data_IF_094259189473
#
_entry.id   IF_094259189473
#
_cell.length_a   1.000
_cell.length_b   1.000
_cell.length_c   1.000
_cell.angle_alpha   90.00
_cell.angle_beta   90.00
_cell.angle_gamma   90.00
#
_symmetry.space_group_name_H-M   'P 1'
#
loop_
_entity.id
_entity.type
_entity.pdbx_description
1 polymer ?
#
# COMPACT_ATOMS: atom_id res chain seq x y z
N UNK A 1 -19.35 7.96 16.57
CA UNK A 1 -17.96 7.42 15.34
C UNK A 1 -16.74 8.11 16.47
N UNK A 2 -15.30 7.20 16.84
CA UNK A 2 -14.38 8.45 17.62
C UNK A 2 -13.75 8.69 16.60
N UNK A 3 -12.98 10.02 17.19
CA UNK A 3 -12.20 10.60 16.08
C UNK A 3 -10.88 9.85 15.41
N UNK A 4 -10.14 8.98 16.35
CA UNK A 4 -9.23 7.94 16.35
C UNK A 4 -10.00 6.92 14.99
N UNK A 5 -10.66 6.15 14.91
CA UNK A 5 -11.67 5.57 13.93
C UNK A 5 -11.55 6.42 12.91
N UNK A 6 -12.22 7.57 12.58
CA UNK A 6 -12.43 8.68 11.35
C UNK A 6 -11.11 9.22 10.84
N UNK A 7 -9.62 8.94 11.64
CA UNK A 7 -8.50 9.09 11.31
C UNK A 7 -8.42 7.61 10.47
N UNK A 8 -8.41 6.84 10.63
CA UNK A 8 -7.91 5.32 10.30
C UNK A 8 -8.76 5.18 8.76
N UNK A 9 -9.67 5.31 9.05
CA UNK A 9 -10.71 5.08 7.54
C UNK A 9 -10.47 5.94 6.70
N UNK A 10 -10.01 7.49 6.99
CA UNK A 10 -9.21 8.47 6.19
C UNK A 10 -8.48 7.76 5.45
N UNK A 11 -7.16 7.24 6.72
CA UNK A 11 -6.05 6.80 6.09
C UNK A 11 -6.33 5.52 5.29
N UNK A 12 -7.11 4.69 5.60
CA UNK A 12 -7.29 3.60 4.35
C UNK A 12 -7.21 4.23 3.41
N UNK A 13 -8.66 5.25 3.04
CA UNK A 13 -9.23 5.94 1.83
C UNK A 13 -7.40 6.12 0.93
N UNK A 14 -6.77 7.18 1.64
CA UNK A 14 -6.14 7.77 1.09
C UNK A 14 -4.86 6.71 0.80
N UNK A 15 -4.32 5.84 1.66
CA UNK A 15 -3.55 5.08 1.40
C UNK A 15 -3.73 3.78 0.17
N UNK A 16 -5.27 3.92 0.12
CA UNK A 16 -5.55 2.70 -0.97
C UNK A 16 -5.62 2.96 -2.22
N UNK A 17 -5.73 4.42 -2.24
CA UNK A 17 -5.99 5.03 -3.53
C UNK A 17 -4.51 5.19 -4.18
N UNK A 18 -3.54 5.66 -2.98
CA UNK A 18 -2.15 5.55 -3.20
C UNK A 18 -1.40 4.13 -3.43
N UNK A 19 -1.64 3.31 -2.93
CA UNK A 19 -0.91 2.05 -3.12
C UNK A 19 -1.57 1.00 -4.64
N UNK A 20 -2.50 1.38 -5.44
CA UNK A 20 -2.70 1.13 -6.36
C UNK A 20 -2.13 1.40 -7.94
N UNK A 21 -1.51 2.54 -7.97
CA UNK A 21 -0.92 2.78 -8.98
C UNK A 21 0.61 2.11 -8.75
N UNK A 22 0.90 2.35 -7.41
CA UNK A 22 2.54 1.94 -6.97
C UNK A 22 2.66 0.52 -7.09
N UNK A 23 1.45 -0.41 -6.70
CA UNK A 23 1.83 -1.99 -7.14
C UNK A 23 1.62 -1.88 -8.59
N UNK A 24 0.91 -0.77 -9.36
CA UNK A 24 0.28 -1.25 -10.69
C UNK A 24 2.19 -1.21 -11.17
N UNK A 25 2.58 0.17 -10.88
CA UNK A 25 4.17 0.24 -11.20
C UNK A 25 5.23 -1.10 -10.81
N UNK A 26 4.77 -1.42 -9.77
CA UNK A 26 5.81 -2.67 -9.07
C UNK A 26 5.71 -3.63 -9.86
N UNK A 27 4.30 -3.98 -10.61
CA UNK A 27 3.92 -5.11 -11.53
C UNK A 27 4.84 -4.99 -12.68
N UNK A 28 4.45 -3.66 -12.74
CA UNK A 28 5.00 -3.63 -14.60
C UNK A 28 6.01 -3.09 -14.71
N UNK A 29 7.20 -2.89 -14.00
CA UNK A 29 8.44 -3.35 -13.75
C UNK A 29 9.29 -4.44 -13.38
N UNK A 30 8.38 -5.17 -12.62
CA UNK A 30 8.98 -6.63 -12.28
C UNK A 30 8.68 -7.30 -13.73
N UNK A 31 7.19 -7.21 -14.52
CA UNK A 31 7.23 -7.98 -15.69
C UNK A 31 8.47 -7.41 -16.66
N UNK A 32 9.01 -6.13 -16.90
CA UNK A 32 9.74 -6.12 -17.66
C UNK A 32 11.18 -6.32 -17.51
N UNK A 33 10.86 -6.60 -16.38
CA UNK A 33 12.69 -6.94 -16.04
C UNK A 33 12.68 -8.73 -16.28
N UNK A 34 11.37 -9.53 -15.79
CA UNK A 34 11.43 -10.76 -16.13
C UNK A 34 11.14 -10.93 -17.79
N UNK A 35 10.69 -9.76 -18.57
CA UNK A 35 11.16 -10.04 -20.04
C UNK A 35 9.78 -10.64 -20.59
N UNK A 36 8.78 -10.45 -19.01
CA UNK A 36 7.17 -11.05 -20.04
C UNK A 36 6.00 -10.38 -20.57
N UNK A 37 5.07 -10.70 -21.21
CA UNK A 37 4.34 -9.95 -21.57
C UNK A 37 4.10 -8.84 -22.97
N UNK A 38 5.62 -8.98 -23.32
CA UNK A 38 6.16 -7.94 -24.33
C UNK A 38 6.58 -6.56 -23.50
N UNK A 39 6.57 -6.76 -21.87
CA UNK A 39 7.12 -5.76 -21.33
C UNK A 39 8.25 -5.16 -21.61
N UNK A 40 9.32 -6.29 -21.32
CA UNK A 40 11.04 -5.54 -22.02
C UNK A 40 10.98 -4.72 -22.87
N UNK A 41 9.71 -4.80 -23.64
CA UNK A 41 10.10 -3.32 -24.56
C UNK A 41 9.98 -1.82 -24.19
N UNK A 42 9.35 -1.60 -23.18
CA UNK A 42 9.19 -0.24 -22.38
C UNK A 42 9.72 0.37 -21.55
N UNK A 43 11.18 -0.40 -21.50
CA UNK A 43 11.93 0.19 -20.81
C UNK A 43 13.56 -0.60 -20.86
N UNK A 44 14.28 -0.10 -20.88
CA UNK A 44 15.33 -1.19 -20.54
C UNK A 44 16.08 -1.42 -19.65
N UNK A 45 16.23 -2.95 -19.33
CA UNK A 45 16.61 -3.42 -17.87
C UNK A 45 16.92 -2.50 -16.78
N UNK A 46 18.00 -2.08 -17.02
CA UNK A 46 18.75 -1.06 -15.81
C UNK A 46 17.43 -0.22 -15.62
N UNK A 47 16.86 0.37 -16.80
CA UNK A 47 15.91 1.31 -15.51
C UNK A 47 14.51 0.63 -14.84
N UNK A 48 14.56 -1.04 -15.65
CA UNK A 48 13.07 -1.30 -15.09
C UNK A 48 13.90 -1.88 -13.57
N UNK A 49 15.20 -2.39 -13.52
CA UNK A 49 15.62 -2.43 -12.15
C UNK A 49 15.60 -1.39 -10.99
N UNK A 50 15.84 -0.22 -11.27
CA UNK A 50 15.81 1.32 -10.77
C UNK A 50 14.74 1.60 -10.15
N UNK A 51 13.70 1.56 -11.38
CA UNK A 51 11.99 1.74 -10.73
C UNK A 51 11.22 0.83 -9.53
N UNK A 52 12.26 -0.66 -9.91
CA UNK A 52 11.41 -1.52 -8.99
C UNK A 52 12.13 -1.65 -7.72
N UNK A 53 13.51 -1.33 -7.42
CA UNK A 53 14.03 -0.92 -6.31
C UNK A 53 13.58 0.09 -5.65
N UNK A 54 13.24 1.08 -6.41
CA UNK A 54 12.68 2.70 -5.50
C UNK A 54 11.56 2.43 -5.18
N UNK A 55 10.67 1.42 -5.97
CA UNK A 55 9.11 1.05 -5.50
C UNK A 55 9.05 0.17 -4.16
N UNK A 56 9.89 -0.29 -4.01
CA UNK A 56 10.17 -1.10 -2.58
C UNK A 56 9.29 -0.07 -1.28
N UNK A 57 10.08 0.76 -0.92
CA UNK A 57 10.52 1.31 0.35
C UNK A 57 8.96 2.29 -0.11
N UNK A 58 7.96 2.70 -1.00
CA UNK A 58 6.27 3.40 -0.81
C UNK A 58 5.91 2.30 -0.59
N UNK A 59 6.06 1.11 -1.19
CA UNK A 59 5.18 0.01 -1.10
C UNK A 59 4.97 -0.73 0.19
N UNK A 60 5.90 -1.25 0.96
CA UNK A 60 5.97 -1.49 2.01
C UNK A 60 5.65 -0.41 3.04
N UNK A 61 5.80 0.88 3.06
CA UNK A 61 5.44 2.13 3.83
C UNK A 61 3.89 2.16 3.62
N UNK A 62 3.47 2.44 2.97
CA UNK A 62 1.79 2.18 2.01
C UNK A 62 1.22 1.52 2.60
N UNK A 63 1.87 -0.04 2.19
CA UNK A 63 0.88 -1.24 2.53
C UNK A 63 0.92 -1.24 4.42
N UNK A 64 1.95 -1.48 5.00
CA UNK A 64 2.14 -1.61 6.49
C UNK A 64 1.13 0.09 6.85
N UNK A 65 1.07 1.38 6.23
CA UNK A 65 0.42 2.20 6.94
C UNK A 65 -1.02 1.53 6.43
N UNK A 66 -1.87 1.02 5.13
CA UNK A 66 -3.12 0.76 5.27
C UNK A 66 -2.88 -0.43 5.89
N UNK A 67 -2.59 -1.63 5.86
CA UNK A 67 -2.78 -2.75 7.10
C UNK A 67 -2.94 -2.45 8.46
N UNK A 68 -1.80 -1.53 8.57
CA UNK A 68 -2.24 -1.01 10.08
C UNK A 68 -3.95 -0.08 10.67
N UNK A 69 -4.16 0.87 9.44
CA UNK A 69 -5.13 1.72 9.56
C UNK A 69 -6.69 0.79 9.74
N UNK A 70 -6.19 -0.04 8.76
CA UNK A 70 -7.39 -1.03 8.55
C UNK A 70 -7.47 -2.23 9.68
N UNK A 71 -6.61 -2.65 10.26
CA UNK A 71 -6.61 -3.41 11.38
C UNK A 71 -6.68 -2.97 13.15
N UNK A 72 -6.49 -1.75 13.00
CA UNK A 72 -7.12 -1.03 14.66
C UNK A 72 -8.65 -1.19 14.66
N UNK A 73 -9.37 -0.66 13.89
CA UNK A 73 -10.67 -0.57 13.99
C UNK A 73 -11.30 -2.09 13.56
N UNK A 74 -11.03 -3.40 13.12
CA UNK A 74 -10.92 -4.49 12.78
C UNK A 74 -11.06 -4.74 14.55
N UNK A 75 -9.95 -4.67 14.92
CA UNK A 75 -9.34 -5.56 15.66
C UNK A 75 -10.36 -4.99 17.06
N UNK A 76 -10.67 -3.17 17.22
CA UNK A 76 -11.32 -2.80 18.16
C UNK A 76 -13.24 -3.67 17.94
N UNK A 77 -13.53 -3.63 16.77
CA UNK A 77 -14.80 -4.24 15.99
C UNK A 77 -15.10 -5.81 16.70
N UNK A 78 -13.96 -6.21 16.73
CA UNK A 78 -13.71 -8.09 17.66
C UNK A 78 -13.23 -7.79 18.49
N UNK A 79 -13.45 -6.95 19.31
CA UNK A 79 -13.48 -6.75 20.63
C UNK A 79 -12.03 -7.23 21.34
N UNK A 80 -11.01 -7.14 20.41
CA UNK A 80 -9.23 -7.63 20.80
C UNK A 80 -8.54 -6.16 21.52
N UNK A 81 -9.38 -5.48 20.97
CA UNK A 81 -8.78 -3.87 21.68
C UNK A 81 -9.87 -2.82 22.20
N UNK A 82 -9.77 -2.34 23.28
CA UNK A 82 -10.80 -1.62 23.65
C UNK A 82 -11.07 0.19 23.15
N UNK A 83 -12.20 0.24 22.52
CA UNK A 83 -12.20 2.01 21.76
C UNK A 83 -11.81 2.84 22.80
N UNK A 84 -10.89 3.80 22.53
CA UNK A 84 -10.36 4.67 23.60
C UNK A 84 -11.79 5.55 23.80
N UNK A 85 -12.26 5.61 25.02
CA UNK A 85 -13.59 6.11 25.92
C UNK A 85 -13.23 7.98 25.61
N UNK A 86 -14.23 8.48 24.88
CA UNK A 86 -14.18 9.71 25.30
C UNK A 86 -14.53 10.07 26.27
N UNK A 87 -13.86 11.33 26.84
CA UNK A 87 -14.40 11.69 28.46
C UNK A 87 -15.66 12.68 27.88
#
# INVERSE_FOLDING_TARGET
MSAAHHVCVRLVRWSGWLLLPVVLAFLASGYALSGRYGLAAIASEETALTLHRLLHAPLVGLLGLHVGAALIPALVRWGWLKAAAKP
#
